data_IF_849117798428
#
_entry.id   IF_849117798428
#
_cell.length_a   1.000
_cell.length_b   1.000
_cell.length_c   1.000
_cell.angle_alpha   90.00
_cell.angle_beta   90.00
_cell.angle_gamma   90.00
#
_symmetry.space_group_name_H-M   'P 1'
#
loop_
_entity.id
_entity.type
_entity.pdbx_description
1 polymer ?
#
# COMPACT_ATOMS: atom_id res chain seq x y z
N UNK A 1 -1.58 1.40 7.56
CA UNK A 1 -2.09 0.78 6.61
C UNK A 1 -3.96 0.75 6.46
N UNK A 2 -4.04 1.24 5.14
CA UNK A 2 -5.62 0.52 5.14
C UNK A 2 -6.50 -0.66 4.94
N UNK A 3 -6.97 -1.30 5.00
CA UNK A 3 -7.05 -2.55 5.04
C UNK A 3 -8.82 -3.17 4.90
N UNK A 4 -9.06 -3.89 4.36
CA UNK A 4 -10.41 -4.58 4.48
C UNK A 4 -10.66 -6.08 3.93
N UNK A 5 -11.81 -6.63 4.43
CA UNK A 5 -12.23 -8.23 3.84
C UNK A 5 -13.31 -7.58 2.63
N UNK A 6 -12.75 -8.60 1.52
CA UNK A 6 -13.76 -8.44 0.63
C UNK A 6 -13.40 -10.16 0.36
N UNK A 7 -15.02 -10.98 0.72
CA UNK A 7 -14.84 -12.57 0.71
C UNK A 7 -14.02 -13.22 1.29
N UNK A 8 -13.40 -13.63 0.28
CA UNK A 8 -12.28 -14.71 0.58
C UNK A 8 -10.47 -13.96 1.11
N UNK A 9 -10.41 -12.79 0.52
CA UNK A 9 -9.79 -11.91 0.38
C UNK A 9 -9.13 -10.73 1.10
N UNK A 10 -8.34 -10.84 1.89
CA UNK A 10 -7.38 -9.21 2.77
C UNK A 10 -7.36 -8.11 1.35
N UNK A 11 -7.80 -7.31 1.03
CA UNK A 11 -7.02 -5.84 0.59
C UNK A 11 -6.49 -4.88 1.17
N UNK A 12 -5.20 -4.61 1.04
CA UNK A 12 -5.10 -2.98 1.55
C UNK A 12 -4.14 -1.79 0.95
N UNK A 13 -3.72 -1.26 1.41
CA UNK A 13 -3.03 -0.05 0.84
C UNK A 13 -2.41 0.52 1.75
N UNK A 14 -0.83 1.23 1.68
CA UNK A 14 -0.19 2.13 2.26
C UNK A 14 -0.68 3.60 2.31
N UNK A 15 -1.04 4.36 3.10
CA UNK A 15 -1.69 5.86 3.35
C UNK A 15 -0.77 6.47 2.76
N UNK A 16 0.50 6.35 2.49
CA UNK A 16 1.83 7.37 1.87
C UNK A 16 1.41 7.39 0.28
N UNK A 17 0.91 5.57 0.20
CA UNK A 17 0.83 5.53 -1.10
C UNK A 17 -0.84 5.00 -1.79
N UNK A 18 -1.67 5.27 -1.60
CA UNK A 18 -3.09 5.46 -1.13
C UNK A 18 -3.65 4.91 -2.77
N UNK A 19 -2.78 4.87 -4.04
CA UNK A 19 -3.51 4.60 -5.36
C UNK A 19 -2.78 3.19 -5.49
N UNK A 20 -1.73 2.62 -4.58
CA UNK A 20 -1.35 1.44 -5.05
C UNK A 20 -2.19 0.02 -4.25
N UNK A 21 -2.86 -0.42 -4.59
CA UNK A 21 -3.20 -1.53 -3.50
C UNK A 21 -2.63 -3.38 -3.44
N UNK A 22 -3.12 -4.00 -2.97
CA UNK A 22 -2.23 -5.52 -2.81
C UNK A 22 -3.34 -6.00 -1.83
N UNK A 23 -3.43 -7.84 -2.17
CA UNK A 23 -4.57 -8.67 -1.57
C UNK A 23 -3.55 -10.00 -0.81
N UNK A 24 -4.16 -10.44 -0.01
CA UNK A 24 -3.62 -11.74 0.61
C UNK A 24 -4.71 -12.61 1.15
N UNK A 25 -4.32 -14.06 0.89
CA UNK A 25 -5.39 -14.86 1.52
C UNK A 25 -5.51 -14.79 3.00
N UNK A 26 -4.57 -15.04 3.76
CA UNK A 26 -4.67 -14.08 4.41
C UNK A 26 -4.49 -12.85 5.17
N UNK A 27 -4.31 -12.53 6.25
CA UNK A 27 -4.23 -10.77 7.16
C UNK A 27 -2.32 -10.85 6.92
N UNK A 28 -2.01 -11.68 7.26
CA UNK A 28 -0.35 -12.29 7.36
C UNK A 28 0.20 -11.94 5.79
N UNK A 29 -0.03 -12.81 4.55
CA UNK A 29 0.18 -12.37 3.18
C UNK A 29 -0.27 -11.07 3.06
N UNK A 30 -1.12 -10.35 3.60
CA UNK A 30 -1.43 -9.06 2.62
C UNK A 30 -0.33 -7.91 3.26
N UNK A 31 0.35 -8.22 4.80
CA UNK A 31 1.04 -7.46 5.10
C UNK A 31 2.67 -8.41 4.76
N UNK A 32 2.71 -8.79 4.25
CA UNK A 32 3.84 -9.53 2.92
C UNK A 32 3.74 -8.78 2.15
N UNK A 33 2.73 -8.55 1.25
CA UNK A 33 3.21 -7.87 0.28
C UNK A 33 2.80 -6.56 0.33
N UNK A 34 2.39 -6.13 1.04
CA UNK A 34 2.26 -4.81 1.51
C UNK A 34 3.38 -4.34 1.67
N UNK A 35 4.66 -4.84 2.59
CA UNK A 35 6.03 -4.82 2.84
C UNK A 35 6.79 -4.86 1.51
N UNK A 36 6.25 -5.79 0.38
CA UNK A 36 7.11 -5.95 -1.13
C UNK A 36 7.09 -4.80 -1.95
N UNK A 37 5.88 -4.09 -1.96
CA UNK A 37 4.89 -2.72 -2.29
C UNK A 37 5.65 -1.73 -1.95
N UNK A 38 5.64 -1.66 -0.63
CA UNK A 38 6.75 -0.50 0.40
C UNK A 38 8.38 -0.41 -0.33
N UNK A 39 8.57 -1.66 -0.82
CA UNK A 39 10.30 -1.64 -0.91
C UNK A 39 9.78 -1.03 -2.40
N UNK A 40 9.20 -1.75 -3.44
CA UNK A 40 9.48 -1.44 -4.43
C UNK A 40 9.19 0.32 -5.31
N UNK A 41 8.46 0.83 -4.11
CA UNK A 41 7.70 2.17 -4.00
C UNK A 41 8.30 2.89 -3.92
N UNK A 42 9.68 2.47 -2.50
CA UNK A 42 10.44 3.37 -2.55
C UNK A 42 11.93 3.54 -2.79
N UNK A 43 12.16 2.28 -4.02
CA UNK A 43 13.26 1.93 -4.55
C UNK A 43 13.70 2.62 -5.25
N UNK A 44 13.36 4.10 -5.68
CA UNK A 44 13.85 5.02 -6.64
C UNK A 44 13.83 4.28 -7.95
N UNK A 45 13.66 3.12 -8.40
CA UNK A 45 13.66 2.54 -9.68
C UNK A 45 12.40 2.86 -10.29
N UNK A 46 11.52 2.84 -9.75
CA UNK A 46 10.21 3.54 -10.36
C UNK A 46 9.88 4.79 -10.67
N UNK A 47 9.81 5.21 -12.24
CA UNK A 47 9.30 6.73 -12.21
C UNK A 47 7.52 6.73 -12.42
N UNK A 48 7.90 8.30 -11.43
CA UNK A 48 5.82 8.54 -11.66
C UNK A 48 5.07 8.00 -10.42
N UNK A 49 6.18 7.51 -9.47
CA UNK A 49 5.01 6.96 -8.03
C UNK A 49 4.92 7.70 -7.43
N UNK A 50 3.13 7.98 -7.13
CA UNK A 50 2.56 8.96 -6.07
C UNK A 50 2.79 8.77 -4.94
N UNK A 51 2.54 9.80 -4.13
CA UNK A 51 3.39 9.81 -2.77
C UNK A 51 1.94 10.69 -2.47
N UNK A 52 0.83 10.52 -1.61
CA UNK A 52 0.36 11.28 -0.49
C UNK A 52 0.61 11.93 0.63
N UNK A 53 0.63 12.84 1.01
CA UNK A 53 1.02 14.17 1.81
C UNK A 53 0.04 14.76 2.39
N UNK A 54 -0.25 15.10 3.93
CA UNK A 54 -0.80 16.12 4.06
C UNK A 54 0.03 17.73 4.16
N UNK A 55 -0.86 18.35 3.32
CA UNK A 55 -0.29 20.10 3.01
C UNK A 55 -0.69 20.98 4.68
N UNK A 56 0.12 21.10 5.01
CA UNK A 56 0.07 22.30 6.63
C UNK A 56 -0.26 23.56 5.91
N UNK A 57 -1.53 23.78 6.28
CA UNK A 57 -1.99 25.52 5.38
C UNK A 57 -1.96 26.36 7.20
N UNK A 58 -1.06 27.08 7.09
CA UNK A 58 -0.82 27.98 8.61
C UNK A 58 -0.94 29.27 7.91
#
# INVERSE_FOLDING_TARGET
>A
MIYWRNEEWWLGYLEEFPDYWTQGETFEDLQEHLRGLYKDLTSGELPGVRRATELSVV
#
